data_IF_813694976621
#
_entry.id   IF_813694976621
#
_cell.length_a   1.000
_cell.length_b   1.000
_cell.length_c   1.000
_cell.angle_alpha   90.00
_cell.angle_beta   90.00
_cell.angle_gamma   90.00
#
_symmetry.space_group_name_H-M   'P 1'
#
loop_
_entity.id
_entity.type
_entity.pdbx_description
1 polymer ?
#
# COMPACT_ATOMS: atom_id res chain seq x y z
N UNK A 1 80.77 155.22 116.36
CA UNK A 1 82.31 155.03 115.63
C UNK A 1 82.24 154.28 114.74
N UNK A 2 82.20 154.29 113.36
CA UNK A 2 82.32 153.51 112.01
C UNK A 2 81.38 152.37 111.68
N UNK A 3 80.10 152.57 112.64
CA UNK A 3 78.74 152.38 112.02
C UNK A 3 78.71 152.76 110.84
N UNK A 4 79.47 153.67 109.81
CA UNK A 4 79.22 154.38 108.68
C UNK A 4 79.80 153.79 106.97
N UNK A 5 80.73 152.28 107.36
CA UNK A 5 81.55 151.35 106.56
C UNK A 5 81.33 150.62 106.01
N UNK A 6 81.47 149.38 106.73
CA UNK A 6 81.82 147.87 106.42
C UNK A 6 80.36 147.63 106.52
N UNK A 7 79.33 147.68 106.93
CA UNK A 7 78.13 147.08 106.59
C UNK A 7 77.95 147.45 105.45
N UNK A 8 78.28 148.01 104.21
CA UNK A 8 77.63 147.85 102.63
C UNK A 8 78.62 147.21 101.89
N UNK A 9 79.57 146.07 102.13
CA UNK A 9 79.87 145.46 101.28
C UNK A 9 79.92 143.69 100.99
N UNK A 10 79.76 143.68 102.11
CA UNK A 10 79.86 141.81 102.89
C UNK A 10 79.16 141.12 101.86
N UNK A 11 77.42 141.05 102.48
CA UNK A 11 76.49 140.69 101.64
C UNK A 11 76.70 140.13 100.31
N UNK A 12 77.09 141.69 99.45
CA UNK A 12 77.14 141.81 98.26
C UNK A 12 78.22 140.43 97.50
N UNK A 13 80.06 140.55 98.34
CA UNK A 13 80.56 139.54 98.15
C UNK A 13 80.56 138.06 98.01
N UNK A 14 79.14 137.45 99.52
CA UNK A 14 79.43 136.33 99.68
C UNK A 14 78.42 136.14 97.97
N UNK A 15 77.38 137.17 98.13
CA UNK A 15 76.43 136.38 96.71
C UNK A 15 77.38 136.30 95.50
N UNK A 16 77.87 137.16 94.84
CA UNK A 16 78.59 137.14 93.55
C UNK A 16 80.24 135.67 94.14
N UNK A 17 80.25 135.28 95.20
CA UNK A 17 81.07 133.58 95.76
C UNK A 17 80.27 133.05 94.81
N UNK A 18 79.01 132.60 95.40
CA UNK A 18 78.22 131.87 95.01
C UNK A 18 77.76 131.44 93.72
N UNK A 19 77.61 132.90 92.78
CA UNK A 19 77.29 132.64 91.31
C UNK A 19 78.59 132.53 91.22
N UNK A 20 79.77 132.67 91.24
CA UNK A 20 81.10 132.11 90.23
C UNK A 20 81.14 130.55 90.45
N UNK A 21 80.96 129.87 91.63
CA UNK A 21 80.79 128.56 91.69
C UNK A 21 80.17 127.33 91.15
N UNK A 22 78.42 128.31 91.02
CA UNK A 22 77.72 127.45 89.99
C UNK A 22 78.03 127.57 88.53
N UNK A 23 78.72 128.93 88.02
CA UNK A 23 78.93 128.61 86.65
C UNK A 23 80.30 128.22 86.19
N UNK A 24 81.07 127.71 87.38
CA UNK A 24 82.35 126.97 86.83
C UNK A 24 81.73 125.34 87.07
N UNK A 25 80.60 124.36 87.93
CA UNK A 25 80.02 123.79 87.47
C UNK A 25 79.58 122.96 86.63
N UNK A 26 78.70 124.28 85.86
CA UNK A 26 77.87 124.24 84.66
C UNK A 26 79.31 123.90 83.71
N UNK A 27 79.74 124.74 83.17
CA UNK A 27 80.76 124.25 82.54
C UNK A 27 81.74 123.12 81.57
N UNK A 28 82.01 122.78 83.10
CA UNK A 28 82.16 121.01 82.86
C UNK A 28 81.36 120.12 82.75
N UNK A 29 80.12 120.14 83.24
CA UNK A 29 79.00 118.97 82.45
C UNK A 29 79.03 119.44 80.97
N UNK A 30 78.92 120.87 80.48
CA UNK A 30 78.83 120.94 79.38
C UNK A 30 80.08 120.59 78.14
N UNK A 31 80.68 120.67 78.70
CA UNK A 31 82.01 120.20 78.15
C UNK A 31 82.06 118.53 78.10
N UNK A 32 81.91 117.76 78.88
CA UNK A 32 81.49 116.42 78.83
C UNK A 32 80.85 115.58 77.89
N UNK A 33 79.52 116.58 77.64
CA UNK A 33 78.56 116.32 76.77
C UNK A 33 78.86 116.71 75.45
N UNK A 34 79.63 117.40 74.94
CA UNK A 34 79.93 117.89 74.06
C UNK A 34 81.14 117.00 73.34
N UNK A 35 82.16 116.31 74.05
CA UNK A 35 82.72 115.53 73.66
C UNK A 35 82.28 114.16 73.31
N UNK A 36 81.11 113.58 73.51
CA UNK A 36 80.25 112.76 73.13
C UNK A 36 79.95 113.18 72.06
N UNK A 37 79.31 113.83 71.60
CA UNK A 37 78.38 113.92 70.54
C UNK A 37 79.50 114.18 69.21
N UNK A 38 80.45 114.75 69.87
CA UNK A 38 82.06 114.44 68.45
C UNK A 38 82.12 113.30 67.94
N UNK A 39 81.98 112.05 69.13
CA UNK A 39 82.52 110.75 68.57
C UNK A 39 81.40 109.92 67.74
N UNK A 40 80.26 110.40 68.10
CA UNK A 40 79.07 109.70 67.82
C UNK A 40 78.97 110.67 66.24
N UNK A 41 79.59 111.89 66.00
CA UNK A 41 79.55 112.22 65.18
C UNK A 41 80.39 111.19 64.06
N UNK A 42 81.53 111.31 64.40
CA UNK A 42 82.77 110.51 63.70
C UNK A 42 82.10 109.19 63.28
N UNK A 43 81.59 108.65 64.12
CA UNK A 43 81.18 106.81 63.41
C UNK A 43 79.83 107.25 62.66
N UNK A 44 79.57 108.33 62.79
CA UNK A 44 78.17 108.82 61.52
C UNK A 44 78.80 108.65 60.49
N UNK A 45 80.36 109.74 60.39
CA UNK A 45 80.77 109.99 59.03
C UNK A 45 81.85 108.53 58.43
N UNK A 46 81.86 107.77 58.94
CA UNK A 46 82.77 106.19 58.48
C UNK A 46 81.54 105.75 58.05
N UNK A 47 80.33 105.65 58.43
CA UNK A 47 79.05 105.45 57.45
C UNK A 47 78.36 105.38 56.55
N UNK A 48 78.44 106.92 56.66
CA UNK A 48 78.02 107.97 55.16
C UNK A 48 79.28 107.35 53.79
N UNK A 49 80.46 107.70 54.01
CA UNK A 49 81.54 107.36 53.34
C UNK A 49 81.57 105.88 52.76
N UNK A 50 81.06 104.99 53.69
CA UNK A 50 80.85 103.17 52.80
C UNK A 50 79.78 103.44 52.18
N UNK A 51 78.46 104.33 52.30
CA UNK A 51 77.38 104.47 51.52
C UNK A 51 77.72 104.66 50.77
N UNK A 52 78.48 106.09 50.44
CA UNK A 52 78.96 106.88 49.54
C UNK A 52 79.97 105.93 48.15
N UNK A 53 80.69 105.06 49.11
CA UNK A 53 81.03 104.13 48.37
C UNK A 53 80.82 102.83 47.42
N UNK A 54 79.61 102.90 47.84
CA UNK A 54 78.33 101.89 47.16
C UNK A 54 77.58 102.60 46.19
N UNK A 55 77.17 104.01 46.74
CA UNK A 55 76.58 104.76 45.77
C UNK A 55 77.07 104.81 44.22
N UNK A 56 78.67 105.53 44.87
CA UNK A 56 79.68 106.06 43.15
C UNK A 56 79.15 104.87 42.28
N UNK A 57 79.81 103.46 43.17
CA UNK A 57 79.97 102.33 42.14
C UNK A 57 78.95 101.71 41.12
N UNK A 58 77.61 102.76 41.96
CA UNK A 58 76.45 101.89 40.79
C UNK A 58 76.33 103.11 40.26
N UNK A 59 76.64 104.29 40.17
CA UNK A 59 76.60 105.13 39.38
C UNK A 59 77.57 105.47 37.99
N UNK A 60 78.66 104.95 38.71
CA UNK A 60 80.06 105.19 37.41
C UNK A 60 79.97 103.80 37.13
N UNK A 61 79.48 102.79 37.47
CA UNK A 61 79.12 101.14 36.61
C UNK A 61 77.67 101.30 36.09
N UNK A 62 77.20 101.81 35.43
CA UNK A 62 76.28 101.69 34.38
C UNK A 62 74.41 101.18 34.87
N UNK A 63 74.36 101.49 35.86
CA UNK A 63 73.51 100.73 36.66
C UNK A 63 71.79 101.38 35.71
N UNK A 64 72.06 102.58 35.45
CA UNK A 64 70.45 102.77 34.37
C UNK A 64 70.25 102.19 33.34
N UNK A 65 71.60 101.70 32.63
CA UNK A 65 71.92 101.45 31.38
C UNK A 65 70.56 99.86 31.69
N UNK A 66 71.36 98.96 32.65
CA UNK A 66 70.81 97.98 32.54
C UNK A 66 69.43 97.69 33.62
N UNK A 67 68.90 98.72 33.85
CA UNK A 67 67.62 98.79 34.34
C UNK A 67 66.60 98.82 33.09
N UNK A 68 67.24 100.20 32.49
CA UNK A 68 66.65 100.43 31.50
C UNK A 68 66.35 98.92 30.10
N UNK A 69 67.40 98.12 30.46
CA UNK A 69 67.50 97.40 29.32
C UNK A 69 66.96 95.82 29.79
N UNK A 70 66.47 95.85 31.03
CA UNK A 70 65.49 94.96 31.45
C UNK A 70 63.84 95.40 31.69
N UNK A 71 63.70 96.57 31.46
CA UNK A 71 62.76 97.22 31.41
C UNK A 71 62.09 97.06 29.81
N UNK A 72 63.12 97.42 29.39
CA UNK A 72 62.83 97.42 27.61
C UNK A 72 62.21 95.58 27.18
N UNK A 73 63.57 95.02 27.73
CA UNK A 73 63.26 93.42 27.65
C UNK A 73 61.42 93.11 28.31
N UNK A 74 61.26 93.54 29.77
CA UNK A 74 60.16 93.01 30.00
C UNK A 74 58.84 93.21 29.25
N UNK A 75 59.18 94.76 28.75
CA UNK A 75 57.50 95.56 28.12
C UNK A 75 57.80 94.19 26.54
N UNK A 76 59.05 94.15 26.01
CA UNK A 76 59.24 93.43 24.78
C UNK A 76 58.52 92.28 24.68
N UNK A 77 58.85 91.44 25.60
CA UNK A 77 57.91 89.60 26.29
C UNK A 77 56.76 90.01 26.77
N UNK A 78 56.17 91.26 27.17
CA UNK A 78 54.98 91.36 27.66
C UNK A 78 54.10 91.47 26.53
N UNK A 79 54.20 92.74 25.55
CA UNK A 79 54.11 92.74 24.37
C UNK A 79 53.79 91.29 23.35
N UNK A 80 55.49 90.43 22.98
CA UNK A 80 55.10 89.25 22.71
C UNK A 80 53.86 87.61 23.30
N UNK A 81 53.76 88.09 25.04
CA UNK A 81 52.57 87.22 25.55
C UNK A 81 51.19 87.55 24.46
N UNK A 82 51.35 89.52 24.50
CA UNK A 82 49.84 89.73 24.68
C UNK A 82 49.55 89.43 22.99
N UNK A 83 50.45 89.78 22.02
CA UNK A 83 50.39 89.10 20.32
C UNK A 83 50.01 87.82 20.28
N UNK A 84 51.24 86.82 21.26
CA UNK A 84 50.54 84.85 21.29
C UNK A 84 49.24 85.31 21.88
N UNK A 85 48.69 85.71 22.61
CA UNK A 85 47.11 85.42 23.11
C UNK A 85 46.14 85.64 22.11
N UNK A 86 46.82 87.20 21.52
CA UNK A 86 45.85 87.42 19.85
C UNK A 86 45.92 86.64 19.28
N UNK A 87 46.79 86.60 18.74
CA UNK A 87 47.28 85.13 18.05
C UNK A 87 46.41 83.20 18.01
N UNK A 88 47.27 83.44 19.28
CA UNK A 88 46.28 81.75 19.75
C UNK A 88 44.59 82.27 20.29
N UNK A 89 44.10 83.20 20.37
CA UNK A 89 42.79 83.53 20.44
C UNK A 89 42.05 83.47 19.03
N UNK A 90 42.75 84.13 17.68
CA UNK A 90 42.45 84.53 16.24
C UNK A 90 42.81 82.40 15.88
N UNK A 91 43.54 82.19 16.07
CA UNK A 91 43.47 80.93 15.70
C UNK A 91 42.69 79.85 16.10
N UNK A 92 42.27 80.59 17.30
CA UNK A 92 41.27 79.28 18.49
C UNK A 92 39.76 79.31 17.49
N UNK A 93 39.57 80.65 17.21
CA UNK A 93 37.97 81.25 16.41
C UNK A 93 38.06 80.31 14.87
N UNK A 94 39.75 81.10 14.50
CA UNK A 94 39.25 80.31 13.24
C UNK A 94 39.10 78.85 12.84
N UNK A 95 39.51 77.91 14.12
CA UNK A 95 39.74 75.75 14.25
C UNK A 95 38.05 76.05 14.38
N UNK A 96 37.13 76.89 15.54
CA UNK A 96 36.07 76.77 15.57
C UNK A 96 35.16 77.11 14.38
N UNK A 97 35.60 77.87 13.73
CA UNK A 97 34.78 78.14 12.34
C UNK A 97 35.21 77.07 11.00
N UNK A 98 35.95 77.01 11.33
CA UNK A 98 36.31 75.79 10.22
C UNK A 98 35.95 74.22 10.54
N UNK A 99 35.89 73.79 11.83
CA UNK A 99 35.12 72.55 12.42
C UNK A 99 33.57 72.86 12.09
N UNK A 100 33.14 73.93 12.41
CA UNK A 100 31.68 74.29 11.71
C UNK A 100 31.38 74.04 10.57
N UNK A 101 32.58 74.64 9.80
CA UNK A 101 32.05 74.51 8.53
C UNK A 101 32.16 73.14 8.02
N UNK A 102 33.79 72.28 8.43
CA UNK A 102 33.54 70.75 8.36
C UNK A 102 31.99 70.07 8.76
N UNK A 103 31.66 70.41 9.42
CA UNK A 103 29.81 69.91 10.45
C UNK A 103 28.51 70.24 9.14
N UNK A 104 29.15 71.36 8.77
CA UNK A 104 28.04 71.28 7.84
C UNK A 104 28.58 70.95 6.59
N UNK A 105 29.44 70.81 5.70
CA UNK A 105 29.84 70.37 4.68
C UNK A 105 29.62 68.72 4.38
N UNK A 106 29.89 67.76 5.69
CA UNK A 106 29.67 66.76 6.07
C UNK A 106 28.38 66.29 6.26
N UNK A 107 27.24 67.01 6.98
CA UNK A 107 25.63 67.09 6.56
C UNK A 107 25.15 67.52 5.34
N UNK A 108 25.69 67.94 4.66
CA UNK A 108 25.54 68.20 2.88
C UNK A 108 25.65 66.95 2.23
N UNK A 109 26.73 66.24 2.40
CA UNK A 109 26.94 64.99 1.93
C UNK A 109 25.93 64.39 2.74
N UNK A 110 25.38 63.96 3.28
CA UNK A 110 25.02 62.70 4.50
C UNK A 110 23.62 63.25 3.52
N UNK A 111 23.14 63.96 3.38
CA UNK A 111 22.01 64.48 2.70
C UNK A 111 21.80 63.61 1.32
N UNK A 112 23.66 64.25 0.37
CA UNK A 112 23.33 64.11 -1.12
C UNK A 112 23.33 62.29 -1.24
N UNK A 113 23.98 61.84 -0.04
CA UNK A 113 24.21 60.37 -0.29
C UNK A 113 23.02 59.83 -0.07
N UNK A 114 22.61 60.36 0.93
CA UNK A 114 20.40 59.60 1.04
C UNK A 114 19.42 60.18 0.02
N UNK A 115 19.84 61.41 -0.49
CA UNK A 115 19.25 61.77 -1.81
C UNK A 115 19.60 60.94 -2.99
N UNK A 116 20.50 60.25 -3.10
CA UNK A 116 21.04 59.34 -4.15
C UNK A 116 20.20 57.61 -3.86
N UNK A 117 20.58 57.24 -2.89
CA UNK A 117 20.10 56.05 -2.30
C UNK A 117 18.40 56.31 -2.52
N UNK A 118 18.05 57.08 -1.84
CA UNK A 118 16.33 57.23 -2.48
C UNK A 118 16.06 56.77 -4.10
N UNK A 119 16.79 57.67 -4.83
CA UNK A 119 16.57 57.39 -6.21
C UNK A 119 16.73 56.18 -6.26
N UNK A 120 18.16 55.54 -6.82
CA UNK A 120 18.53 54.30 -6.63
C UNK A 120 17.21 53.48 -6.05
N UNK A 121 17.05 53.19 -5.03
CA UNK A 121 15.51 52.62 -4.34
C UNK A 121 14.69 53.18 -4.85
N UNK A 122 13.94 54.31 -5.50
CA UNK A 122 12.83 54.27 -6.32
C UNK A 122 12.93 53.44 -7.65
N UNK A 123 14.39 53.95 -8.38
CA UNK A 123 14.41 53.28 -9.42
C UNK A 123 14.03 51.42 -9.31
N UNK A 124 15.09 51.07 -8.94
CA UNK A 124 14.80 49.37 -8.26
C UNK A 124 13.30 48.99 -8.30
N UNK A 125 12.48 49.75 -7.37
CA UNK A 125 11.18 49.66 -7.18
C UNK A 125 10.12 49.45 -8.29
N UNK A 126 10.73 50.81 -8.94
CA UNK A 126 9.77 50.89 -10.61
C UNK A 126 10.63 49.52 -11.33
N UNK A 127 11.46 49.27 -11.23
CA UNK A 127 11.72 48.21 -12.06
C UNK A 127 11.00 47.02 -12.07
N UNK A 128 10.98 46.60 -10.86
CA UNK A 128 10.41 45.84 -9.98
C UNK A 128 8.30 45.92 -9.98
N UNK A 129 8.14 47.08 -9.87
CA UNK A 129 6.91 47.11 -10.79
C UNK A 129 6.53 46.81 -11.62
N UNK A 130 7.31 47.64 -12.50
CA UNK A 130 7.40 46.93 -14.23
C UNK A 130 7.36 45.17 -14.76
N UNK A 131 8.33 44.67 -13.87
CA UNK A 131 8.30 43.07 -13.67
C UNK A 131 7.15 42.56 -13.63
N UNK A 132 6.59 43.13 -12.58
CA UNK A 132 5.51 42.39 -11.47
C UNK A 132 3.90 42.58 -12.65
N UNK A 133 3.92 43.91 -13.31
CA UNK A 133 2.77 43.93 -13.95
C UNK A 133 2.73 43.28 -14.98
N UNK A 134 4.36 43.21 -15.82
CA UNK A 134 4.73 41.64 -16.91
C UNK A 134 4.32 40.70 -16.33
N UNK A 135 4.35 40.15 -15.26
CA UNK A 135 4.26 38.97 -15.13
C UNK A 135 2.78 38.66 -14.74
N UNK A 136 2.12 39.71 -14.13
CA UNK A 136 0.34 39.68 -14.00
C UNK A 136 -0.22 40.10 -15.41
N UNK A 137 0.33 40.52 -16.54
CA UNK A 137 -0.05 40.45 -17.64
C UNK A 137 -0.13 39.11 -18.44
N UNK A 138 1.49 38.66 -18.30
CA UNK A 138 1.37 36.96 -19.02
C UNK A 138 0.44 36.04 -18.46
N UNK A 139 0.26 36.24 -16.65
CA UNK A 139 -0.90 35.51 -16.01
C UNK A 139 -2.14 35.57 -16.50
N UNK A 140 -3.16 36.96 -17.22
CA UNK A 140 -4.08 36.56 -17.43
C UNK A 140 -4.61 36.55 -19.20
N UNK A 141 -2.86 35.99 -19.39
CA UNK A 141 -2.70 35.21 -21.17
C UNK A 141 -3.58 34.06 -20.98
N UNK A 142 -3.11 33.62 -19.68
CA UNK A 142 -3.52 32.01 -19.30
C UNK A 142 -4.44 31.97 -18.51
N UNK A 143 -5.40 31.30 -19.13
CA UNK A 143 -6.74 30.54 -18.37
C UNK A 143 -6.52 29.31 -17.59
N UNK A 144 -5.83 29.57 -16.62
CA UNK A 144 -5.39 28.64 -15.59
C UNK A 144 -6.86 28.04 -14.98
N UNK A 145 -7.87 28.78 -14.67
CA UNK A 145 -8.88 27.68 -14.56
C UNK A 145 -9.00 26.84 -15.70
N UNK A 146 -9.41 27.11 -16.85
CA UNK A 146 -9.64 26.34 -18.22
C UNK A 146 -8.75 25.11 -17.97
N UNK A 147 -7.43 25.30 -17.88
CA UNK A 147 -6.03 24.69 -17.54
C UNK A 147 -6.29 23.48 -16.84
N UNK A 148 -6.64 23.85 -15.74
CA UNK A 148 -6.75 23.21 -14.37
C UNK A 148 -7.91 22.00 -14.49
N UNK A 149 -9.08 22.77 -14.87
CA UNK A 149 -10.28 22.21 -15.32
C UNK A 149 -9.97 20.47 -16.23
N UNK A 150 -8.93 21.23 -17.64
CA UNK A 150 -8.89 20.00 -18.38
C UNK A 150 -7.96 19.12 -17.98
N UNK A 151 -6.84 19.69 -17.06
CA UNK A 151 -6.10 18.66 -16.11
C UNK A 151 -7.01 17.74 -15.61
N UNK A 152 -7.76 17.99 -14.66
CA UNK A 152 -8.51 17.32 -13.46
C UNK A 152 -9.13 16.37 -14.60
N UNK A 153 -9.74 16.63 -15.77
CA UNK A 153 -10.60 15.14 -16.47
C UNK A 153 -9.79 14.76 -17.09
N UNK A 154 -8.71 15.08 -17.39
CA UNK A 154 -7.38 13.90 -18.21
C UNK A 154 -7.04 13.18 -17.00
N UNK A 155 -6.88 13.98 -15.98
CA UNK A 155 -6.72 12.58 -14.68
C UNK A 155 -7.52 11.86 -14.56
N UNK A 156 -8.61 11.99 -14.02
CA UNK A 156 -10.15 11.38 -14.12
C UNK A 156 -9.81 10.14 -15.40
N UNK A 157 -10.28 10.75 -16.52
CA UNK A 157 -9.67 10.02 -18.09
C UNK A 157 -8.83 8.88 -17.35
N UNK A 158 -7.57 8.92 -17.33
CA UNK A 158 -6.08 8.39 -17.14
C UNK A 158 -6.89 7.11 -16.28
N UNK A 159 -7.42 7.81 -14.98
CA UNK A 159 -7.97 6.69 -13.35
C UNK A 159 -8.51 5.95 -14.09
N UNK A 160 -10.05 6.49 -15.16
CA UNK A 160 -10.79 5.36 -15.69
C UNK A 160 -9.75 4.30 -16.12
N UNK A 161 -9.54 4.75 -17.17
CA UNK A 161 -8.76 3.82 -18.28
C UNK A 161 -7.99 3.17 -17.83
N UNK A 162 -7.13 3.24 -16.96
CA UNK A 162 -6.18 2.56 -16.07
C UNK A 162 -6.80 1.65 -15.03
N UNK A 163 -8.20 2.05 -14.64
CA UNK A 163 -8.97 0.89 -13.62
C UNK A 163 -9.48 -0.26 -14.92
N UNK A 164 -9.84 0.06 -15.67
CA UNK A 164 -10.15 -0.77 -17.08
C UNK A 164 -9.13 -1.70 -17.64
N UNK A 165 -8.53 -0.82 -17.84
CA UNK A 165 -6.83 -1.86 -18.21
C UNK A 165 -6.80 -3.25 -17.15
N UNK A 166 -6.62 -2.98 -16.02
CA UNK A 166 -6.38 -3.75 -14.61
C UNK A 166 -7.47 -5.13 -14.76
N UNK A 167 -8.67 -4.47 -14.66
CA UNK A 167 -9.89 -5.67 -15.28
C UNK A 167 -9.28 -6.05 -16.37
N UNK A 168 -9.25 -5.52 -17.56
CA UNK A 168 -8.84 -6.58 -18.56
C UNK A 168 -7.65 -7.33 -18.30
N UNK A 169 -6.72 -7.09 -17.96
CA UNK A 169 -5.23 -7.87 -17.50
C UNK A 169 -5.53 -8.66 -16.57
N UNK A 170 -6.62 -8.17 -15.51
CA UNK A 170 -7.02 -9.89 -14.65
C UNK A 170 -8.03 -10.55 -15.30
N UNK A 171 -8.62 -10.60 -16.15
CA UNK A 171 -9.31 -11.45 -16.65
C UNK A 171 -8.49 -12.68 -18.15
N UNK A 172 -7.54 -11.77 -18.52
CA UNK A 172 -6.85 -12.32 -19.51
C UNK A 172 -5.88 -13.29 -18.88
N UNK A 173 -5.60 -12.80 -17.20
CA UNK A 173 -4.61 -13.87 -16.54
C UNK A 173 -5.61 -14.50 -16.44
N UNK A 174 -6.97 -14.94 -15.70
CA UNK A 174 -7.87 -15.84 -15.50
C UNK A 174 -8.10 -16.94 -16.74
N UNK A 175 -8.61 -16.08 -17.76
CA UNK A 175 -8.57 -16.95 -18.96
C UNK A 175 -7.01 -17.60 -19.67
N UNK A 176 -6.16 -17.15 -19.76
CA UNK A 176 -5.21 -17.90 -19.91
C UNK A 176 -5.02 -19.18 -18.48
N UNK A 177 -5.51 -18.67 -17.72
CA UNK A 177 -5.17 -19.58 -16.55
C UNK A 177 -5.98 -20.70 -16.89
N UNK A 178 -7.59 -20.85 -17.00
CA UNK A 178 -8.22 -21.58 -17.56
C UNK A 178 -7.97 -22.13 -18.77
N UNK A 179 -7.47 -21.92 -20.19
CA UNK A 179 -6.93 -22.64 -21.13
C UNK A 179 -6.07 -23.57 -20.88
N UNK A 180 -4.83 -23.06 -20.21
CA UNK A 180 -3.91 -24.19 -19.43
C UNK A 180 -4.14 -25.27 -18.64
N UNK A 181 -5.21 -25.00 -17.83
CA UNK A 181 -5.44 -26.31 -17.00
C UNK A 181 -6.48 -27.18 -17.97
N UNK A 182 -7.83 -26.60 -19.28
CA UNK A 182 -8.08 -27.53 -19.94
C UNK A 182 -7.11 -28.07 -21.10
N UNK A 183 -5.58 -27.59 -21.36
CA UNK A 183 -4.81 -28.28 -21.91
C UNK A 183 -4.44 -29.48 -21.44
N UNK A 184 -4.41 -28.87 -19.78
CA UNK A 184 -3.64 -30.01 -18.94
C UNK A 184 -4.69 -31.63 -19.20
N UNK A 185 -5.88 -31.26 -18.91
CA UNK A 185 -7.28 -32.24 -18.70
C UNK A 185 -7.39 -32.99 -20.45
N UNK A 186 -7.01 -32.22 -21.85
CA UNK A 186 -7.25 -32.70 -22.79
C UNK A 186 -6.16 -33.45 -22.98
N UNK A 187 -4.95 -33.41 -22.38
CA UNK A 187 -3.78 -34.17 -22.64
C UNK A 187 -3.23 -35.55 -21.50
N UNK A 188 -4.31 -35.33 -20.56
CA UNK A 188 -4.01 -35.84 -19.48
C UNK A 188 -5.29 -37.10 -20.19
N UNK A 189 -6.40 -36.69 -19.25
CA UNK A 189 -7.81 -37.91 -19.89
C UNK A 189 -8.14 -37.82 -20.49
N UNK A 190 -7.82 -36.86 -21.65
CA UNK A 190 -9.02 -37.12 -23.15
C UNK A 190 -7.82 -37.29 -24.22
N UNK A 191 -6.66 -37.55 -23.80
CA UNK A 191 -5.39 -38.22 -24.46
C UNK A 191 -6.14 -38.95 -26.01
N UNK A 192 -6.84 -40.06 -25.73
CA UNK A 192 -7.34 -41.29 -26.04
C UNK A 192 -8.54 -41.11 -25.95
N UNK A 193 -9.36 -40.63 -25.59
CA UNK A 193 -10.58 -40.57 -25.45
C UNK A 193 -11.67 -41.76 -26.50
N UNK A 194 -11.27 -40.91 -27.89
CA UNK A 194 -12.03 -41.11 -28.89
C UNK A 194 -11.52 -42.82 -29.14
N UNK A 195 -10.36 -43.52 -28.82
CA UNK A 195 -10.25 -44.52 -29.30
C UNK A 195 -11.31 -45.24 -28.11
N UNK A 196 -10.59 -44.92 -26.92
CA UNK A 196 -11.73 -45.98 -25.82
C UNK A 196 -12.76 -45.67 -26.56
N UNK A 197 -13.71 -45.02 -26.42
CA UNK A 197 -15.39 -44.94 -26.94
C UNK A 197 -15.01 -45.94 -27.91
N UNK A 198 -14.39 -45.59 -29.22
CA UNK A 198 -14.42 -46.53 -30.00
C UNK A 198 -14.71 -48.23 -29.97
N UNK A 199 -13.28 -48.46 -28.73
CA UNK A 199 -13.10 -49.83 -28.23
C UNK A 199 -14.61 -50.29 -27.59
N UNK A 200 -15.33 -49.14 -26.73
CA UNK A 200 -16.23 -49.25 -25.99
C UNK A 200 -17.29 -49.67 -26.91
N UNK A 201 -17.71 -48.55 -27.70
CA UNK A 201 -18.64 -48.78 -28.65
C UNK A 201 -18.69 -49.97 -29.73
N UNK A 202 -17.51 -50.35 -29.85
CA UNK A 202 -17.74 -51.80 -30.57
C UNK A 202 -17.91 -53.12 -29.55
N UNK A 203 -17.32 -53.03 -28.40
CA UNK A 203 -17.78 -54.40 -27.78
C UNK A 203 -19.45 -54.20 -27.13
N UNK A 204 -20.26 -53.30 -27.11
CA UNK A 204 -21.20 -52.82 -26.77
C UNK A 204 -22.31 -53.19 -28.48
N UNK A 205 -21.92 -52.97 -29.35
CA UNK A 205 -22.62 -53.65 -30.78
C UNK A 205 -22.36 -55.14 -30.84
N UNK A 206 -21.36 -55.62 -30.54
CA UNK A 206 -20.87 -56.79 -30.78
C UNK A 206 -21.69 -57.61 -29.14
N UNK A 207 -21.52 -57.33 -28.51
CA UNK A 207 -22.79 -58.25 -27.75
C UNK A 207 -24.44 -57.67 -27.69
N UNK A 208 -24.60 -55.98 -27.88
CA UNK A 208 -25.97 -56.19 -28.75
C UNK A 208 -26.14 -57.12 -29.66
N UNK A 209 -25.66 -57.14 -30.40
CA UNK A 209 -25.68 -58.57 -31.87
C UNK A 209 -25.76 -59.69 -31.47
N UNK A 210 -24.64 -60.55 -30.48
CA UNK A 210 -24.75 -61.79 -29.88
C UNK A 210 -25.63 -61.89 -29.05
N UNK A 211 -26.82 -61.07 -28.23
CA UNK A 211 -27.76 -61.11 -27.68
C UNK A 211 -28.82 -61.23 -28.40
N UNK A 212 -28.84 -60.31 -29.28
CA UNK A 212 -30.10 -60.71 -30.31
C UNK A 212 -29.91 -61.62 -31.30
N UNK A 213 -28.98 -62.42 -31.74
CA UNK A 213 -29.28 -63.36 -32.44
C UNK A 213 -29.16 -64.69 -31.50
N UNK A 214 -29.11 -64.70 -30.32
CA UNK A 214 -29.34 -65.67 -29.02
C UNK A 214 -30.49 -65.66 -28.76
N UNK A 215 -31.36 -65.04 -29.24
CA UNK A 215 -33.03 -64.54 -28.67
C UNK A 215 -33.24 -65.10 -30.10
N UNK A 216 -32.80 -65.02 -31.18
CA UNK A 216 -33.42 -65.60 -32.49
C UNK A 216 -32.95 -66.86 -32.59
N UNK A 217 -31.79 -67.44 -32.40
CA UNK A 217 -31.83 -69.23 -32.41
C UNK A 217 -32.55 -69.59 -30.68
N UNK A 218 -32.77 -68.83 -29.41
CA UNK A 218 -33.79 -69.62 -28.92
C UNK A 218 -35.20 -69.59 -29.26
N UNK A 219 -35.91 -68.81 -30.04
CA UNK A 219 -37.35 -68.56 -30.71
C UNK A 219 -37.65 -69.75 -31.82
N UNK A 220 -36.24 -69.26 -32.76
CA UNK A 220 -36.50 -70.50 -33.63
C UNK A 220 -36.26 -71.67 -33.19
N UNK A 221 -35.77 -72.30 -32.20
CA UNK A 221 -35.66 -73.90 -32.06
C UNK A 221 -36.98 -73.85 -31.13
N UNK A 222 -37.49 -73.07 -30.20
CA UNK A 222 -38.62 -72.98 -29.34
C UNK A 222 -40.04 -73.43 -30.52
N UNK A 223 -40.03 -72.94 -31.81
CA UNK A 223 -40.73 -73.14 -32.86
C UNK A 223 -40.41 -74.41 -33.65
N UNK A 224 -39.71 -75.07 -33.83
CA UNK A 224 -39.03 -75.85 -34.49
C UNK A 224 -39.59 -77.06 -33.61
N UNK A 225 -39.13 -77.41 -32.05
CA UNK A 225 -39.88 -78.12 -30.89
C UNK A 225 -41.12 -78.24 -31.50
N UNK A 226 -41.57 -76.78 -30.91
CA UNK A 226 -42.92 -77.07 -31.16
C UNK A 226 -43.84 -77.26 -32.62
N UNK A 227 -43.52 -77.09 -33.41
CA UNK A 227 -43.41 -77.66 -34.61
C UNK A 227 -43.50 -79.17 -34.65
N UNK A 228 -42.78 -79.65 -34.41
CA UNK A 228 -42.04 -80.95 -34.55
C UNK A 228 -42.95 -81.59 -33.79
N UNK A 229 -43.56 -81.22 -32.22
CA UNK A 229 -44.63 -81.88 -32.04
C UNK A 229 -45.91 -81.90 -32.31
N UNK A 230 -46.43 -80.47 -32.65
CA UNK A 230 -47.51 -80.62 -33.55
C UNK A 230 -47.58 -82.02 -35.25
N UNK A 231 -46.40 -82.07 -35.88
CA UNK A 231 -46.39 -82.71 -37.01
C UNK A 231 -46.62 -84.25 -36.56
N UNK A 232 -45.69 -84.55 -35.64
CA UNK A 232 -45.75 -85.82 -34.54
C UNK A 232 -46.97 -86.70 -34.01
N UNK A 233 -47.83 -85.62 -33.45
CA UNK A 233 -49.13 -85.58 -33.32
C UNK A 233 -50.02 -85.83 -34.31
N UNK A 234 -49.91 -85.58 -34.97
CA UNK A 234 -50.91 -85.28 -35.94
C UNK A 234 -50.48 -86.78 -37.06
N UNK A 235 -49.26 -87.06 -37.02
CA UNK A 235 -48.67 -88.49 -37.60
C UNK A 235 -49.37 -89.40 -36.91
N UNK A 236 -49.13 -89.70 -35.61
CA UNK A 236 -49.77 -90.39 -34.46
C UNK A 236 -51.20 -90.56 -34.33
N UNK A 237 -51.98 -89.37 -34.82
CA UNK A 237 -53.93 -89.42 -34.84
C UNK A 237 -54.13 -90.26 -36.23
N UNK A 238 -53.02 -90.19 -37.44
CA UNK A 238 -53.78 -90.57 -38.86
C UNK A 238 -53.55 -91.85 -38.31
N UNK A 239 -52.27 -92.80 -38.08
CA UNK A 239 -51.84 -93.96 -38.13
C UNK A 239 -53.48 -94.56 -36.88
N UNK A 240 -53.39 -94.15 -35.93
CA UNK A 240 -54.39 -94.81 -34.74
C UNK A 240 -55.69 -94.39 -35.65
N UNK A 241 -56.40 -93.52 -36.43
CA UNK A 241 -57.21 -93.70 -37.35
C UNK A 241 -56.98 -95.06 -37.60
N UNK A 242 -56.62 -95.05 -38.68
CA UNK A 242 -56.48 -96.36 -39.47
C UNK A 242 -56.33 -97.51 -39.03
N UNK A 243 -55.58 -97.49 -37.76
CA UNK A 243 -55.70 -98.83 -37.06
C UNK A 243 -57.07 -99.25 -36.45
N UNK A 244 -57.75 -97.95 -35.79
CA UNK A 244 -59.30 -97.82 -35.68
C UNK A 244 -59.96 -98.57 -36.76
N UNK A 245 -60.27 -97.94 -37.38
CA UNK A 245 -61.32 -98.65 -39.10
C UNK A 245 -60.91 -99.49 -38.78
N UNK A 246 -59.87 -100.37 -39.16
CA UNK A 246 -59.51 -101.87 -39.72
C UNK A 246 -59.86 -102.79 -38.36
N UNK A 247 -59.36 -102.70 -37.31
CA UNK A 247 -59.20 -103.56 -36.25
C UNK A 247 -60.76 -103.11 -35.31
N UNK A 248 -61.22 -102.13 -35.01
CA UNK A 248 -62.62 -101.85 -34.57
C UNK A 248 -63.90 -102.73 -35.51
N UNK A 249 -64.57 -103.01 -34.68
CA UNK A 249 -65.88 -103.86 -35.50
C UNK A 249 -67.33 -103.22 -34.72
N UNK A 250 -66.88 -101.88 -33.94
CA UNK A 250 -68.18 -101.42 -33.12
C UNK A 250 -68.51 -100.16 -34.28
N UNK A 251 -70.25 -100.05 -34.31
CA UNK A 251 -71.03 -99.06 -34.61
C UNK A 251 -70.66 -97.54 -33.90
N UNK A 252 -70.60 -97.84 -32.76
CA UNK A 252 -70.69 -96.49 -31.34
C UNK A 252 -69.81 -96.01 -31.31
N UNK A 253 -68.25 -96.18 -32.25
CA UNK A 253 -67.47 -94.81 -32.12
C UNK A 253 -66.69 -95.13 -33.65
N UNK A 254 -66.81 -94.17 -34.35
CA UNK A 254 -66.14 -93.53 -35.88
C UNK A 254 -64.50 -93.52 -35.56
N UNK A 255 -64.18 -93.00 -34.72
CA UNK A 255 -62.49 -92.41 -34.89
C UNK A 255 -62.20 -92.33 -33.08
N UNK A 256 -60.70 -92.65 -32.88
CA UNK A 256 -60.61 -91.79 -31.62
C UNK A 256 -59.29 -91.05 -31.74
N UNK A 257 -58.95 -90.23 -31.39
CA UNK A 257 -57.66 -89.30 -31.15
C UNK A 257 -57.01 -88.85 -30.21
N UNK A 258 -55.86 -88.54 -30.42
CA UNK A 258 -55.16 -87.73 -29.13
C UNK A 258 -55.14 -86.51 -29.36
N UNK A 259 -55.78 -85.82 -28.52
CA UNK A 259 -55.65 -83.92 -28.14
C UNK A 259 -54.53 -83.96 -27.05
N UNK A 260 -53.65 -82.65 -27.66
CA UNK A 260 -52.70 -82.16 -26.99
C UNK A 260 -52.94 -80.39 -26.74
N UNK A 261 -53.39 -80.38 -25.45
CA UNK A 261 -53.65 -78.99 -25.52
C UNK A 261 -52.58 -78.32 -24.76
N UNK A 262 -51.81 -77.10 -25.23
CA UNK A 262 -50.29 -76.21 -24.49
C UNK A 262 -51.52 -75.44 -23.21
N UNK A 263 -50.85 -75.75 -22.26
CA UNK A 263 -50.92 -75.25 -21.22
C UNK A 263 -49.87 -74.12 -21.20
N UNK A 264 -50.55 -72.57 -21.01
CA UNK A 264 -49.29 -71.53 -21.02
C UNK A 264 -48.74 -71.28 -19.31
N UNK A 265 -48.20 -71.84 -19.16
CA UNK A 265 -47.64 -71.29 -17.58
C UNK A 265 -46.09 -70.04 -17.50
N UNK A 266 -46.16 -69.67 -17.01
CA UNK A 266 -45.18 -68.15 -16.40
C UNK A 266 -44.20 -68.66 -16.42
N UNK A 267 -43.57 -69.75 -16.64
CA UNK A 267 -42.27 -70.34 -16.10
C UNK A 267 -41.59 -70.79 -17.54
N UNK A 268 -42.22 -70.63 -18.42
CA UNK A 268 -41.30 -70.39 -20.00
C UNK A 268 -40.86 -72.55 -19.96
N UNK A 269 -41.10 -72.68 -18.98
CA UNK A 269 -41.56 -74.74 -19.49
C UNK A 269 -42.90 -75.14 -20.14
N UNK A 270 -42.44 -75.58 -21.19
CA UNK A 270 -44.22 -75.77 -22.41
C UNK A 270 -44.29 -77.02 -21.53
N UNK A 271 -45.55 -76.89 -21.04
CA UNK A 271 -46.64 -77.91 -20.14
C UNK A 271 -47.89 -78.33 -21.57
N UNK A 272 -47.62 -80.02 -21.78
CA UNK A 272 -49.12 -80.48 -22.65
C UNK A 272 -49.65 -81.22 -21.84
N UNK A 273 -50.57 -81.02 -22.23
CA UNK A 273 -52.13 -81.97 -21.02
C UNK A 273 -52.72 -82.66 -22.32
N UNK A 274 -52.47 -84.02 -22.31
CA UNK A 274 -52.90 -85.17 -23.18
C UNK A 274 -53.88 -85.76 -22.77
N UNK A 275 -55.11 -85.74 -23.32
CA UNK A 275 -56.33 -86.54 -23.48
C UNK A 275 -56.93 -87.36 -24.48
N UNK A 276 -57.38 -88.47 -24.38
CA UNK A 276 -57.73 -89.30 -25.50
C UNK A 276 -59.29 -89.21 -25.76
N UNK A 277 -59.60 -89.14 -26.92
CA UNK A 277 -61.21 -88.50 -27.79
C UNK A 277 -61.69 -89.51 -28.52
N UNK A 278 -62.64 -89.76 -28.25
CA UNK A 278 -63.57 -90.47 -29.43
C UNK A 278 -64.51 -89.92 -30.22
N UNK A 279 -64.82 -89.72 -31.25
CA UNK A 279 -65.23 -89.05 -32.05
C UNK A 279 -66.81 -90.14 -32.49
N UNK A 280 -67.91 -89.56 -32.28
CA UNK A 280 -69.12 -90.13 -32.98
C UNK A 280 -69.88 -89.02 -33.72
N UNK A 281 -69.55 -89.29 -35.03
CA UNK A 281 -70.49 -88.04 -35.89
C UNK A 281 -70.01 -87.07 -35.89
N UNK A 282 -70.35 -85.92 -35.57
CA UNK A 282 -69.77 -84.41 -34.87
C UNK A 282 -69.38 -84.23 -33.80
N UNK A 283 -69.55 -85.02 -32.79
CA UNK A 283 -69.42 -84.96 -31.30
C UNK A 283 -68.04 -85.59 -30.83
N UNK A 284 -67.29 -84.45 -30.03
CA UNK A 284 -65.92 -85.10 -29.66
C UNK A 284 -66.23 -85.48 -28.18
N UNK A 285 -65.77 -86.66 -27.59
CA UNK A 285 -66.05 -86.76 -26.18
C UNK A 285 -64.88 -87.50 -25.91
N UNK A 286 -64.65 -86.98 -24.97
CA UNK A 286 -63.19 -87.62 -23.71
C UNK A 286 -63.50 -89.45 -23.60
N UNK A 287 -63.14 -90.20 -23.59
CA UNK A 287 -62.91 -91.73 -23.53
C UNK A 287 -63.01 -91.84 -22.22
N UNK A 288 -62.00 -91.21 -21.21
CA UNK A 288 -61.98 -91.01 -19.61
C UNK A 288 -63.22 -91.19 -19.17
N UNK A 289 -63.45 -92.79 -18.46
CA UNK A 289 -64.45 -92.93 -17.79
C UNK A 289 -65.98 -93.12 -18.61
N UNK A 290 -65.91 -93.27 -19.82
CA UNK A 290 -66.98 -93.40 -21.16
C UNK A 290 -66.72 -94.54 -22.13
N UNK A 291 -66.02 -95.13 -21.93
CA UNK A 291 -65.78 -96.37 -22.64
C UNK A 291 -65.81 -98.04 -21.72
N UNK A 292 -65.56 -98.94 -22.97
CA UNK A 292 -65.86 -100.06 -22.09
C UNK A 292 -64.33 -100.67 -21.90
N UNK A 293 -64.53 -101.78 -21.07
CA UNK A 293 -62.88 -102.62 -20.72
C UNK A 293 -62.07 -102.86 -22.18
N UNK A 294 -63.15 -103.43 -23.34
CA UNK A 294 -62.07 -103.93 -24.30
C UNK A 294 -61.80 -102.78 -25.47
N UNK A 295 -62.77 -101.87 -25.53
CA UNK A 295 -62.49 -100.25 -25.85
C UNK A 295 -61.08 -99.76 -25.33
N UNK A 296 -60.99 -100.35 -24.06
CA UNK A 296 -59.66 -99.51 -23.41
C UNK A 296 -58.59 -100.28 -23.71
N UNK A 297 -58.80 -101.39 -23.62
CA UNK A 297 -57.85 -102.75 -23.70
C UNK A 297 -57.42 -102.01 -25.45
N UNK A 298 -58.60 -102.33 -26.50
CA UNK A 298 -57.75 -101.88 -27.77
C UNK A 298 -57.56 -100.88 -28.40
N UNK A 299 -57.78 -99.49 -27.53
CA UNK A 299 -57.25 -98.15 -27.61
C UNK A 299 -55.84 -98.02 -27.28
N UNK A 300 -55.71 -98.66 -26.16
CA UNK A 300 -54.58 -98.80 -25.81
C UNK A 300 -53.16 -99.77 -26.58
N UNK A 301 -53.84 -100.52 -26.90
CA UNK A 301 -52.46 -101.56 -27.87
C UNK A 301 -52.28 -100.85 -29.45
N UNK A 302 -53.54 -99.96 -29.95
CA UNK A 302 -53.37 -99.18 -31.08
C UNK A 302 -52.40 -98.03 -30.93
N UNK A 303 -52.74 -97.50 -29.18
CA UNK A 303 -51.63 -96.29 -29.46
C UNK A 303 -50.58 -96.35 -29.49
N UNK A 304 -50.34 -97.49 -28.55
CA UNK A 304 -48.62 -97.95 -28.38
C UNK A 304 -48.50 -98.77 -29.94
N UNK A 305 -49.11 -99.06 -30.92
CA UNK A 305 -48.75 -99.58 -32.20
C UNK A 305 -48.44 -98.32 -32.94
N UNK A 306 -49.03 -97.29 -32.68
CA UNK A 306 -48.82 -95.97 -33.57
C UNK A 306 -47.76 -95.28 -32.96
N UNK A 307 -47.63 -95.18 -32.00
CA UNK A 307 -46.18 -94.69 -31.14
C UNK A 307 -44.74 -95.14 -31.59
N UNK A 308 -45.05 -96.97 -31.86
CA UNK A 308 -43.78 -97.50 -32.23
C UNK A 308 -43.57 -97.43 -33.40
N UNK A 309 -44.68 -97.14 -34.18
CA UNK A 309 -44.20 -96.76 -35.92
C UNK A 309 -44.03 -95.33 -35.55
N UNK A 310 -44.28 -94.35 -35.62
CA UNK A 310 -44.47 -92.61 -35.40
C UNK A 310 -42.69 -92.54 -35.00
N UNK A 311 -42.22 -93.06 -33.83
CA UNK A 311 -40.80 -92.85 -33.16
C UNK A 311 -39.58 -94.05 -33.08
N UNK A 312 -40.41 -95.26 -33.43
CA UNK A 312 -39.33 -95.86 -33.19
C UNK A 312 -39.34 -96.71 -34.66
N UNK A 313 -38.81 -96.05 -35.90
CA UNK A 313 -38.68 -96.68 -36.98
C UNK A 313 -37.70 -97.85 -37.64
N UNK A 314 -36.76 -97.56 -36.53
CA UNK A 314 -35.36 -98.20 -36.89
C UNK A 314 -35.32 -99.56 -35.39
N UNK A 315 -36.48 -99.44 -35.09
CA UNK A 315 -36.24 -100.52 -33.60
C UNK A 315 -37.97 -100.97 -34.00
N UNK A 316 -38.24 -101.88 -35.01
CA UNK A 316 -39.81 -102.49 -34.98
C UNK A 316 -40.05 -103.70 -34.21
N UNK A 317 -39.92 -103.58 -32.63
CA UNK A 317 -39.88 -104.60 -31.82
C UNK A 317 -41.10 -103.74 -30.86
N UNK A 318 -42.11 -104.89 -30.94
CA UNK A 318 -43.21 -104.63 -30.02
C UNK A 318 -43.59 -105.94 -28.95
N UNK A 319 -43.67 -105.71 -27.96
CA UNK A 319 -44.23 -106.84 -26.85
C UNK A 319 -45.78 -106.59 -26.98
N UNK A 320 -46.76 -107.52 -26.70
CA UNK A 320 -48.04 -107.87 -26.53
C UNK A 320 -48.49 -108.74 -25.37
N UNK A 321 -48.03 -108.58 -24.43
CA UNK A 321 -48.83 -109.31 -23.27
C UNK A 321 -50.30 -109.65 -23.10
N UNK A 322 -50.98 -110.76 -23.53
CA UNK A 322 -52.54 -111.04 -22.85
C UNK A 322 -53.62 -110.05 -24.00
N UNK A 323 -52.80 -109.30 -25.69
CA UNK A 323 -53.30 -108.29 -25.72
C UNK A 323 -55.04 -108.36 -25.89
N UNK A 324 -55.52 -109.89 -26.20
CA UNK A 324 -57.38 -110.26 -26.28
C UNK A 324 -57.91 -110.20 -25.08
N UNK A 325 -57.49 -109.34 -23.89
CA UNK A 325 -58.18 -109.75 -22.40
C UNK A 325 -59.19 -108.31 -22.83
N UNK A 326 -60.51 -109.20 -22.37
CA UNK A 326 -61.77 -107.97 -22.67
C UNK A 326 -62.22 -108.15 -24.03
N UNK A 327 -61.86 -108.01 -25.41
CA UNK A 327 -61.98 -108.41 -26.03
C UNK A 327 -62.97 -109.50 -26.78
N UNK A 328 -64.01 -108.61 -27.60
CA UNK A 328 -65.23 -110.10 -28.10
C UNK A 328 -64.37 -110.52 -29.15
N UNK A 329 -64.76 -111.79 -29.77
CA UNK A 329 -64.13 -112.53 -31.01
C UNK A 329 -64.37 -111.93 -32.10
N UNK A 330 -65.22 -110.79 -32.66
CA UNK A 330 -65.04 -110.05 -33.86
C UNK A 330 -64.19 -109.07 -33.67
N UNK A 331 -63.44 -108.46 -32.66
CA UNK A 331 -62.30 -107.52 -32.99
C UNK A 331 -61.16 -108.57 -32.45
N UNK A 332 -61.37 -109.40 -31.80
CA UNK A 332 -59.82 -110.72 -31.59
C UNK A 332 -59.29 -111.16 -32.96
N UNK A 333 -60.38 -111.47 -33.97
CA UNK A 333 -59.99 -111.88 -35.44
C UNK A 333 -59.81 -110.78 -36.08
N UNK A 334 -60.17 -109.12 -36.26
CA UNK A 334 -60.00 -108.39 -37.07
C UNK A 334 -58.36 -107.91 -36.08
N UNK A 335 -58.48 -107.65 -35.13
CA UNK A 335 -56.87 -107.35 -34.69
C UNK A 335 -55.54 -108.24 -35.21
N UNK A 336 -55.95 -109.79 -34.90
CA UNK A 336 -54.63 -110.50 -35.39
C UNK A 336 -54.68 -110.33 -37.17
N UNK A 337 -55.52 -109.74 -37.72
CA UNK A 337 -55.52 -109.42 -39.70
C UNK A 337 -54.87 -108.59 -39.56
N UNK A 338 -55.30 -107.38 -38.72
CA UNK A 338 -54.35 -106.07 -38.21
C UNK A 338 -52.70 -106.06 -38.39
N UNK A 339 -52.69 -107.16 -37.40
CA UNK A 339 -51.05 -107.10 -37.10
C UNK A 339 -50.69 -108.43 -37.97
N UNK A 340 -50.73 -108.72 -39.06
CA UNK A 340 -50.15 -109.99 -39.42
C UNK A 340 -50.00 -109.14 -41.14
N UNK A 341 -50.87 -108.42 -41.11
CA UNK A 341 -50.62 -107.16 -42.57
C UNK A 341 -49.43 -106.27 -41.93
#
# INVERSE_FOLDING_TARGET
>A
SLDAAILEIEPDIGRLSLQLQQLRAEAEEKERVVKNEIENLKQGQTRVNSIEGKIQRFIEIDGAARLAECESQFENLERQIEQAEIDLKNLTTEISLLEKQVSEVESVKRNIEDNIRHRENQSEIEGVDRKLAELEHKKTQYDYPLLSTQIQKLKQNQSRLFAERSSLDGELKQLAGQAKRFEKELEADYKNVYEVWREQLIELKTLEMASNDLNKYSTALDSAIARYHSMKMEEINKIIKELWINTYQGNDIDRIEIRSDRETKLTGLRSYNYRVVMIKGDVELDMRGRCSAGQKVLTSILIRLALAETFCINCGILALDEPTTNLDRNNIESLARSLTE
#
